data_IF_966366270261
#
_entry.id   IF_966366270261
#
_cell.length_a   1.000
_cell.length_b   1.000
_cell.length_c   1.000
_cell.angle_alpha   90.00
_cell.angle_beta   90.00
_cell.angle_gamma   90.00
#
_symmetry.space_group_name_H-M   'P 1'
#
loop_
_entity.id
_entity.type
_entity.pdbx_description
1 polymer ?
#
# COMPACT_ATOMS: atom_id res chain seq x y z
N UNK A 1 2.09 -4.62 10.10
CA UNK A 1 1.87 -3.16 10.25
C UNK A 1 2.73 -1.66 9.22
N UNK A 2 3.44 -2.54 8.40
CA UNK A 2 4.53 -1.89 7.42
C UNK A 2 3.92 -0.90 6.25
N UNK A 3 2.74 -0.56 5.84
CA UNK A 3 2.07 -0.02 5.37
C UNK A 3 1.87 1.22 5.52
N UNK A 4 1.99 1.42 7.42
CA UNK A 4 1.24 3.00 8.16
C UNK A 4 3.18 3.53 8.39
N UNK A 5 3.83 2.25 8.51
CA UNK A 5 5.03 2.32 8.73
C UNK A 5 5.71 3.18 7.45
N UNK A 6 6.01 2.60 6.40
CA UNK A 6 5.91 3.54 5.02
C UNK A 6 5.44 4.76 4.67
N UNK A 7 4.16 4.78 5.11
CA UNK A 7 3.24 5.84 4.99
C UNK A 7 4.06 7.23 6.01
N UNK A 8 4.36 6.74 6.75
CA UNK A 8 5.18 7.93 7.88
C UNK A 8 6.43 7.53 7.15
N UNK A 9 7.24 7.34 6.47
CA UNK A 9 8.57 7.01 5.90
C UNK A 9 8.48 8.16 4.68
N UNK A 10 6.97 8.04 3.99
CA UNK A 10 7.12 8.80 2.81
C UNK A 10 7.72 10.35 3.25
N UNK A 11 7.24 10.91 4.30
CA UNK A 11 8.08 12.25 4.37
C UNK A 11 9.21 12.08 4.15
N UNK A 12 10.20 11.30 4.25
CA UNK A 12 11.53 10.69 4.26
C UNK A 12 12.17 10.29 2.67
N UNK A 13 11.27 11.07 1.82
CA UNK A 13 11.82 9.82 0.28
C UNK A 13 12.57 10.77 -0.33
N UNK A 14 13.05 12.16 0.33
CA UNK A 14 14.62 12.75 0.05
C UNK A 14 16.05 11.66 0.08
N UNK A 15 16.04 10.92 1.11
CA UNK A 15 16.77 9.31 0.85
C UNK A 15 16.35 8.23 -0.43
N UNK A 16 17.10 8.28 -1.31
CA UNK A 16 16.51 7.32 -2.10
C UNK A 16 16.62 5.89 -2.05
N UNK A 17 16.97 5.32 -0.77
CA UNK A 17 16.70 4.00 -0.31
C UNK A 17 15.54 3.82 0.38
N UNK A 18 15.26 5.04 1.34
CA UNK A 18 14.50 5.09 1.64
C UNK A 18 12.90 4.86 0.48
N UNK A 19 13.05 5.63 -0.15
CA UNK A 19 11.83 5.84 -1.27
C UNK A 19 11.96 4.24 -2.09
N UNK A 20 13.29 3.81 -2.59
CA UNK A 20 13.52 2.04 -3.44
C UNK A 20 12.49 1.76 -2.51
N UNK A 21 12.92 1.32 -1.37
CA UNK A 21 12.31 0.85 -0.06
C UNK A 21 10.15 0.36 0.01
N UNK A 22 10.40 1.80 -0.41
CA UNK A 22 8.77 2.15 -0.25
C UNK A 22 7.94 1.27 -1.36
N UNK A 23 9.17 2.04 -2.49
CA UNK A 23 8.22 1.74 -3.68
C UNK A 23 8.28 -0.26 -4.36
N UNK A 24 9.49 -0.36 -3.99
CA UNK A 24 9.32 -1.81 -3.34
C UNK A 24 8.20 -2.67 -2.95
N UNK A 25 8.00 -2.17 -1.46
CA UNK A 25 7.05 -2.77 -0.80
C UNK A 25 5.37 -2.17 -1.63
N UNK A 26 5.38 -1.13 -2.10
CA UNK A 26 3.92 -1.20 -2.76
C UNK A 26 3.56 -2.07 -4.11
N UNK A 27 4.92 -2.27 -5.05
CA UNK A 27 4.52 -2.89 -5.97
C UNK A 27 4.42 -4.55 -5.85
N UNK A 28 5.30 -5.50 -4.78
CA UNK A 28 5.16 -6.65 -4.43
C UNK A 28 4.51 -7.15 -3.91
N UNK A 29 3.98 -5.93 -2.60
CA UNK A 29 2.92 -6.53 -1.50
C UNK A 29 1.78 -5.53 -1.34
N UNK A 30 1.66 -3.90 -1.34
CA UNK A 30 0.78 -3.26 -0.87
C UNK A 30 -0.44 -3.39 -2.21
N UNK A 31 -0.04 -3.38 -3.06
CA UNK A 31 -0.97 -3.09 -4.51
C UNK A 31 -1.98 -4.39 -4.37
N UNK A 32 -1.16 -5.75 -4.37
CA UNK A 32 -2.32 -6.98 -4.13
C UNK A 32 -2.90 -6.70 -2.91
N UNK A 33 -2.77 -6.81 -1.70
CA UNK A 33 -3.40 -6.31 -0.71
C UNK A 33 -4.44 -5.20 -0.51
N UNK A 34 -4.24 -4.01 -1.59
CA UNK A 34 -5.32 -2.84 -1.50
C UNK A 34 -6.32 -3.36 -3.05
N UNK A 35 -5.97 -4.48 -3.94
CA UNK A 35 -6.59 -4.69 -4.91
C UNK A 35 -7.71 -5.91 -4.13
N UNK A 36 -7.57 -6.57 -3.18
CA UNK A 36 -7.83 -7.61 -2.48
C UNK A 36 -9.23 -7.00 -1.63
N UNK A 37 -9.11 -5.82 -1.24
CA UNK A 37 -9.89 -5.04 0.01
C UNK A 37 -11.23 -4.42 -1.04
N UNK A 38 -10.28 -3.90 -2.17
CA UNK A 38 -11.40 -3.27 -3.18
C UNK A 38 -12.12 -3.99 -3.77
N UNK A 39 -11.79 -5.64 -4.29
CA UNK A 39 -12.61 -6.21 -4.17
C UNK A 39 -13.60 -6.76 -3.66
N UNK A 40 -13.39 -6.96 -2.68
CA UNK A 40 -14.58 -7.11 -0.95
C UNK A 40 -15.33 -6.24 -0.92
N UNK A 41 -14.78 -4.65 -1.11
CA UNK A 41 -16.10 -3.85 -1.24
C UNK A 41 -16.31 -3.37 -1.80
N UNK A 42 -16.53 -4.14 -3.01
CA UNK A 42 -17.47 -3.92 -4.35
C UNK A 42 -18.62 -4.78 -4.30
N UNK A 43 -17.78 -6.51 -4.04
CA UNK A 43 -18.81 -7.39 -3.70
C UNK A 43 -19.57 -6.62 -2.26
N UNK A 44 -19.40 -6.33 -1.26
CA UNK A 44 -20.19 -5.75 -0.01
C UNK A 44 -21.07 -4.96 -1.24
N UNK A 45 -20.68 -3.75 -1.86
CA UNK A 45 -21.75 -3.05 -1.79
C UNK A 45 -22.23 -3.28 -3.50
N UNK A 46 -21.78 -4.55 -4.26
CA UNK A 46 -23.07 -4.57 -4.98
C UNK A 46 -24.59 -5.60 -4.00
N UNK A 47 -24.02 -6.10 -2.86
CA UNK A 47 -25.06 -6.89 -2.30
C UNK A 47 -25.95 -6.06 -1.41
N UNK A 48 -26.19 -4.80 -1.26
CA UNK A 48 -26.71 -4.00 -0.63
C UNK A 48 -27.58 -3.38 -1.71
#
# INVERSE_FOLDING_TARGET
MDMIKSRNDSSHTYNEETANEIAEAILNYYYAEFEKLFNKLTELKSKA
#
